data_IF_639053614535
#
_entry.id   IF_639053614535
#
_cell.length_a   1.000
_cell.length_b   1.000
_cell.length_c   1.000
_cell.angle_alpha   90.00
_cell.angle_beta   90.00
_cell.angle_gamma   90.00
#
_symmetry.space_group_name_H-M   'P 1'
#
loop_
_entity.id
_entity.type
_entity.pdbx_description
1 polymer ?
#
# COMPACT_ATOMS: atom_id res chain seq x y z
N UNK A 1 -19.97 -28.30 73.82
CA UNK A 1 -19.00 -28.85 72.57
C UNK A 1 -19.20 -28.06 71.08
N UNK A 2 -19.16 -26.66 71.25
CA UNK A 2 -19.76 -25.93 69.95
C UNK A 2 -18.73 -25.79 68.55
N UNK A 3 -18.47 -26.66 67.52
CA UNK A 3 -17.43 -26.60 66.39
C UNK A 3 -17.26 -25.46 66.07
N UNK A 4 -16.13 -24.73 65.92
CA UNK A 4 -15.77 -23.41 65.20
C UNK A 4 -16.19 -23.79 63.92
N UNK A 5 -16.61 -22.59 63.00
CA UNK A 5 -17.12 -22.58 61.32
C UNK A 5 -16.10 -21.73 60.96
N UNK A 6 -14.80 -21.66 60.52
CA UNK A 6 -14.14 -20.85 59.51
C UNK A 6 -14.70 -20.70 58.24
N UNK A 7 -14.75 -19.27 58.34
CA UNK A 7 -15.27 -18.69 56.72
C UNK A 7 -14.31 -18.39 55.97
N UNK A 8 -13.96 -19.01 55.05
CA UNK A 8 -12.42 -18.70 54.18
C UNK A 8 -13.01 -17.22 53.32
N UNK A 9 -11.87 -16.70 53.45
CA UNK A 9 -12.34 -15.19 52.50
C UNK A 9 -10.83 -15.91 50.92
N UNK A 10 -12.27 -16.01 50.27
CA UNK A 10 -11.36 -15.86 48.63
C UNK A 10 -11.20 -14.81 48.65
N UNK A 11 -10.12 -14.30 48.15
CA UNK A 11 -9.63 -12.98 47.39
C UNK A 11 -9.45 -12.97 46.16
N UNK A 12 -10.89 -11.90 45.04
CA UNK A 12 -10.69 -12.19 44.00
C UNK A 12 -9.43 -11.40 43.30
N UNK A 13 -8.65 -11.89 42.99
CA UNK A 13 -7.33 -10.78 42.11
C UNK A 13 -7.73 -10.34 40.50
N UNK A 14 -8.96 -9.54 40.49
CA UNK A 14 -9.35 -8.65 39.39
C UNK A 14 -8.09 -8.10 38.49
N UNK A 15 -7.24 -8.60 38.08
CA UNK A 15 -6.06 -8.66 36.88
C UNK A 15 -6.81 -7.01 35.89
N UNK A 16 -6.40 -5.85 36.21
CA UNK A 16 -6.88 -4.66 34.78
C UNK A 16 -5.74 -5.21 34.07
N UNK A 17 -6.32 -5.38 32.96
CA UNK A 17 -5.77 -4.91 31.61
C UNK A 17 -5.97 -4.19 30.65
N UNK A 18 -5.93 -2.74 31.59
CA UNK A 18 -6.50 -2.06 30.21
C UNK A 18 -5.50 -1.34 30.14
N UNK A 19 -4.03 -1.10 29.09
CA UNK A 19 -3.29 -0.68 28.76
C UNK A 19 -2.59 -0.72 27.36
N UNK A 20 -2.97 -1.98 26.89
CA UNK A 20 -2.50 -2.18 25.65
C UNK A 20 -2.99 -1.69 24.39
N UNK A 21 -4.07 -1.13 24.37
CA UNK A 21 -4.93 -0.11 23.21
C UNK A 21 -4.62 1.47 22.53
N UNK A 22 -4.21 1.94 23.80
CA UNK A 22 -3.72 3.11 23.52
C UNK A 22 -2.71 3.72 23.02
N UNK A 23 -1.75 2.54 22.97
CA UNK A 23 -0.46 2.71 22.55
C UNK A 23 -0.17 2.33 20.67
N UNK A 24 -1.13 1.37 20.56
CA UNK A 24 -1.69 1.02 19.27
C UNK A 24 -1.99 1.60 18.54
N UNK A 25 -3.42 2.03 18.52
CA UNK A 25 -3.59 3.11 18.10
C UNK A 25 -2.83 5.16 18.03
N UNK A 26 -2.93 5.48 19.23
CA UNK A 26 -1.47 6.25 19.11
C UNK A 26 -0.46 6.44 17.70
N UNK A 27 0.25 4.88 17.80
CA UNK A 27 1.19 5.26 16.60
C UNK A 27 0.42 4.92 15.04
N UNK A 28 -0.69 4.32 14.63
CA UNK A 28 -1.48 4.59 13.49
C UNK A 28 -2.00 6.07 13.54
N UNK A 29 -1.91 6.57 14.13
CA UNK A 29 -2.50 8.43 14.09
C UNK A 29 -1.15 9.33 13.34
N UNK A 30 0.16 8.44 13.54
CA UNK A 30 1.51 8.72 12.94
C UNK A 30 1.48 8.85 11.58
N UNK A 31 0.82 7.49 11.24
CA UNK A 31 1.46 6.95 9.67
C UNK A 31 0.92 7.84 8.63
N UNK A 32 2.18 7.94 7.46
CA UNK A 32 1.78 8.43 6.49
C UNK A 32 2.20 7.78 5.28
N UNK A 33 2.34 6.76 5.40
CA UNK A 33 2.17 5.55 4.42
C UNK A 33 2.03 4.32 4.61
N UNK A 34 0.92 3.48 3.93
CA UNK A 34 0.90 2.12 3.79
C UNK A 34 0.84 1.45 2.07
N UNK A 35 0.73 -0.11 2.01
CA UNK A 35 0.62 -0.78 0.94
C UNK A 35 -1.49 -1.26 1.10
N UNK A 36 -2.42 -0.45 0.49
CA UNK A 36 -3.64 -1.04 0.74
C UNK A 36 -3.34 -2.72 0.47
N UNK A 37 -4.60 -3.22 1.73
CA UNK A 37 -4.63 -4.71 2.57
C UNK A 37 -5.27 -5.33 1.07
N UNK A 38 -6.33 -4.66 0.26
CA UNK A 38 -6.88 -4.82 -0.98
C UNK A 38 -7.27 -4.14 -2.28
N UNK A 39 -7.59 -4.31 -3.11
CA UNK A 39 -7.83 -3.49 -4.55
C UNK A 39 -9.25 -3.54 -4.07
N UNK A 40 -9.50 -2.31 -5.04
CA UNK A 40 -11.12 -2.31 -5.65
C UNK A 40 -12.01 -3.03 -6.15
N UNK A 41 -11.43 -4.32 -6.67
CA UNK A 41 -11.84 -5.77 -6.95
C UNK A 41 -12.61 -5.19 -8.49
N UNK A 42 -11.95 -4.02 -9.22
CA UNK A 42 -12.56 -3.83 -10.75
C UNK A 42 -11.17 -3.52 -11.67
N UNK A 43 -10.22 -4.32 -11.37
CA UNK A 43 -8.87 -4.41 -11.98
C UNK A 43 -8.35 -3.14 -11.98
N UNK A 44 -7.69 -2.69 -13.06
CA UNK A 44 -7.41 -0.99 -12.74
C UNK A 44 -7.98 0.48 -12.96
N UNK A 45 -9.14 -0.42 -13.18
CA UNK A 45 -10.49 1.06 -13.48
C UNK A 45 -10.72 1.30 -11.95
N UNK A 46 -10.13 2.86 -11.40
CA UNK A 46 -9.76 3.63 -10.19
C UNK A 46 -10.99 4.76 -10.44
N UNK A 47 -11.45 4.51 -11.63
CA UNK A 47 -11.90 6.16 -11.40
C UNK A 47 -11.03 7.20 -11.80
N UNK A 48 -10.19 6.83 -12.14
CA UNK A 48 -8.88 7.72 -12.44
C UNK A 48 -8.37 8.13 -11.00
N UNK A 49 -7.55 9.58 -11.23
CA UNK A 49 -7.22 9.76 -9.80
C UNK A 49 -7.66 10.00 -8.09
N UNK A 50 -8.77 10.55 -8.67
CA UNK A 50 -9.39 11.16 -7.74
C UNK A 50 -10.50 9.82 -6.99
N UNK A 51 -10.30 8.73 -7.68
CA UNK A 51 -11.03 7.39 -7.21
C UNK A 51 -10.10 6.68 -6.70
N UNK A 52 -8.52 6.59 -7.09
CA UNK A 52 -7.54 6.12 -6.90
C UNK A 52 -7.23 6.48 -4.98
N UNK A 53 -7.29 8.05 -4.72
CA UNK A 53 -6.96 8.46 -3.52
C UNK A 53 -8.24 8.52 -2.99
N UNK A 54 -9.26 8.40 -3.10
CA UNK A 54 -10.68 7.61 -1.92
C UNK A 54 -10.68 6.58 -1.74
N UNK A 55 -9.67 5.45 -2.15
CA UNK A 55 -9.26 4.55 -1.60
C UNK A 55 -8.20 4.21 -0.43
N UNK A 56 -7.35 4.95 -0.82
CA UNK A 56 -6.46 5.48 0.26
C UNK A 56 -6.79 6.19 1.22
N UNK A 57 -7.91 7.30 1.16
CA UNK A 57 -8.11 7.99 2.34
C UNK A 57 -9.50 7.04 2.83
N UNK A 58 -10.18 6.45 2.52
CA UNK A 58 -11.29 5.44 3.62
C UNK A 58 -10.57 4.40 3.65
N UNK A 59 -9.48 3.68 3.50
CA UNK A 59 -8.67 2.64 4.42
C UNK A 59 -7.80 3.35 5.29
N UNK A 60 -7.02 4.92 5.12
CA UNK A 60 -6.74 5.63 6.35
C UNK A 60 -7.31 5.37 7.56
N UNK A 61 -8.97 5.94 7.03
CA UNK A 61 -9.59 6.67 7.93
C UNK A 61 -10.56 5.77 8.75
N UNK A 62 -10.26 4.22 8.18
CA UNK A 62 -10.74 2.85 9.16
C UNK A 62 -9.78 2.41 9.71
N UNK A 63 -8.38 2.70 9.65
CA UNK A 63 -7.34 2.69 10.50
C UNK A 63 -6.77 3.76 11.34
N UNK A 64 -7.75 4.53 11.56
CA UNK A 64 -7.38 6.18 12.16
C UNK A 64 -7.10 7.08 11.94
N UNK A 65 -6.03 7.36 10.71
CA UNK A 65 -5.41 7.80 10.25
C UNK A 65 -6.25 8.80 9.45
N UNK A 66 -7.40 8.97 9.34
CA UNK A 66 -8.07 9.85 8.63
C UNK A 66 -7.93 11.21 8.33
N UNK A 67 -7.66 11.88 9.28
CA UNK A 67 -6.82 13.68 9.21
C UNK A 67 -6.34 14.30 8.49
N UNK A 68 -4.74 13.05 7.42
CA UNK A 68 -4.57 13.50 6.40
C UNK A 68 -5.26 13.52 5.08
N UNK A 69 -4.83 14.26 4.12
CA UNK A 69 -4.90 13.93 3.06
C UNK A 69 -4.40 12.99 2.56
N UNK A 70 -4.47 11.84 1.67
CA UNK A 70 -3.99 10.81 1.40
C UNK A 70 -3.96 10.61 -0.25
N UNK A 71 -2.95 9.99 -1.01
CA UNK A 71 -2.90 10.35 -2.45
C UNK A 71 -2.37 8.83 -2.37
N UNK A 72 -2.77 7.88 -3.98
CA UNK A 72 -2.44 6.84 -4.66
C UNK A 72 -1.03 7.48 -5.00
N UNK A 73 -0.06 6.68 -5.16
CA UNK A 73 1.16 6.38 -6.09
C UNK A 73 0.93 6.40 -7.22
N UNK A 74 0.45 7.31 -8.25
CA UNK A 74 -0.54 6.86 -9.27
C UNK A 74 0.05 8.08 -9.96
N UNK A 75 0.86 8.08 -11.18
CA UNK A 75 1.01 8.49 -12.94
C UNK A 75 0.15 8.14 -13.60
N UNK A 76 -0.14 9.15 -14.42
CA UNK A 76 -1.54 9.80 -15.24
C UNK A 76 -0.23 9.72 -17.05
N UNK A 77 -0.81 9.75 -18.05
CA UNK A 77 -0.18 9.67 -19.46
C UNK A 77 -0.83 10.46 -20.25
N UNK A 78 -0.36 11.00 -21.37
CA UNK A 78 -0.75 12.05 -22.16
C UNK A 78 -0.69 13.33 -21.92
N UNK A 79 -1.36 14.14 -22.50
CA UNK A 79 -1.17 15.68 -22.77
C UNK A 79 -1.37 16.35 -20.80
N UNK A 80 -0.66 16.68 -20.32
CA UNK A 80 -0.96 17.05 -18.62
C UNK A 80 -1.33 16.09 -17.85
N UNK A 81 -0.21 15.18 -18.31
CA UNK A 81 0.18 13.75 -17.48
C UNK A 81 1.00 14.64 -16.25
N UNK A 82 0.12 13.54 -15.06
CA UNK A 82 0.94 14.08 -13.91
C UNK A 82 1.68 12.99 -13.00
N UNK A 83 2.28 13.36 -12.66
CA UNK A 83 3.74 12.42 -12.39
C UNK A 83 3.37 11.78 -10.50
N UNK A 84 3.53 10.51 -10.42
CA UNK A 84 3.35 10.65 -8.81
C UNK A 84 3.94 10.92 -7.82
N UNK A 85 5.31 11.16 -7.74
CA UNK A 85 6.12 12.07 -6.80
C UNK A 85 5.81 13.28 -6.97
N UNK A 86 5.15 14.18 -7.60
CA UNK A 86 4.74 15.24 -7.11
C UNK A 86 3.23 15.06 -6.22
N UNK A 87 2.80 14.19 -6.02
CA UNK A 87 1.17 14.40 -5.35
C UNK A 87 1.45 14.07 -4.22
N UNK A 88 2.71 13.34 -3.48
CA UNK A 88 2.67 12.58 -2.51
C UNK A 88 3.21 13.46 -1.02
N UNK A 89 3.57 14.30 -1.21
CA UNK A 89 3.70 15.33 -0.37
C UNK A 89 5.39 15.07 -0.06
N UNK A 90 6.00 15.72 0.60
CA UNK A 90 7.33 15.95 0.94
C UNK A 90 8.29 14.71 1.93
N UNK A 91 7.26 14.05 2.03
CA UNK A 91 8.00 13.30 3.48
C UNK A 91 7.93 14.11 4.77
N UNK A 92 8.71 13.39 5.77
CA UNK A 92 8.75 12.13 5.97
C UNK A 92 7.81 11.03 5.71
N UNK A 93 7.43 9.73 5.39
CA UNK A 93 6.72 8.56 5.32
C UNK A 93 6.61 7.61 6.20
N UNK A 94 5.81 7.06 7.49
CA UNK A 94 6.07 6.40 7.94
C UNK A 94 5.35 5.10 7.87
N UNK A 95 5.31 3.78 8.22
CA UNK A 95 4.07 3.15 8.13
C UNK A 95 3.30 2.72 9.57
N UNK A 96 2.46 2.08 9.94
CA UNK A 96 1.89 1.55 10.87
C UNK A 96 2.17 1.33 12.02
N UNK A 97 3.76 1.09 11.56
CA UNK A 97 4.61 0.63 12.98
C UNK A 97 5.47 1.38 13.19
N UNK A 98 5.43 2.90 12.82
CA UNK A 98 6.45 3.86 13.18
C UNK A 98 7.63 4.18 12.48
N UNK A 99 8.16 2.69 11.44
CA UNK A 99 8.98 2.59 10.71
C UNK A 99 9.20 3.67 9.31
N UNK A 100 10.08 4.25 9.48
CA UNK A 100 10.56 5.39 7.94
C UNK A 100 10.64 4.37 7.04
N UNK A 101 10.03 5.04 5.64
CA UNK A 101 9.98 4.39 4.53
C UNK A 101 11.26 4.96 3.57
N UNK A 102 10.99 6.20 3.48
CA UNK A 102 11.58 6.97 3.06
C UNK A 102 11.71 8.99 4.12
N UNK A 103 12.75 9.56 4.29
CA UNK A 103 12.42 10.94 4.81
C UNK A 103 11.72 11.46 3.96
N UNK A 104 12.32 11.71 2.51
CA UNK A 104 12.36 12.68 1.52
C UNK A 104 12.20 11.95 0.26
N UNK A 105 11.80 12.39 -0.73
CA UNK A 105 11.31 12.32 -2.34
C UNK A 105 12.49 12.00 -2.58
N UNK A 106 13.89 12.10 -2.58
CA UNK A 106 15.20 11.85 -3.03
C UNK A 106 15.50 10.44 -2.53
N UNK A 107 15.29 10.08 -1.08
CA UNK A 107 15.46 9.31 -0.65
C UNK A 107 14.25 8.03 -1.16
N UNK A 108 12.95 8.05 -1.53
CA UNK A 108 11.59 7.45 -1.98
C UNK A 108 12.63 7.10 -3.16
N UNK A 109 12.74 7.71 -3.91
CA UNK A 109 13.23 7.26 -5.35
C UNK A 109 14.57 6.92 -5.28
N UNK A 110 15.50 6.79 -4.41
CA UNK A 110 16.81 6.12 -4.20
C UNK A 110 16.58 4.91 -3.24
N UNK A 111 17.72 5.07 -2.24
CA UNK A 111 17.61 3.63 -1.53
C UNK A 111 16.96 4.10 -0.43
N UNK A 112 15.21 3.47 -0.11
CA UNK A 112 14.43 3.56 0.87
C UNK A 112 14.21 2.50 1.54
N UNK A 113 13.61 2.50 2.34
CA UNK A 113 13.15 0.99 3.05
C UNK A 113 11.99 0.37 2.57
N UNK A 114 11.69 0.61 1.55
CA UNK A 114 10.33 -0.39 0.68
C UNK A 114 10.72 -1.79 0.77
N UNK A 115 10.88 -2.35 1.80
CA UNK A 115 11.11 -4.05 1.46
C UNK A 115 9.03 -4.72 1.95
N UNK A 116 9.34 -5.83 1.98
CA UNK A 116 8.40 -6.73 2.27
C UNK A 116 7.91 -6.68 3.74
N UNK A 117 8.98 -6.68 4.59
CA UNK A 117 8.35 -6.03 6.35
C UNK A 117 8.24 -4.81 6.25
N UNK A 118 8.35 -3.84 5.23
CA UNK A 118 8.48 -2.60 5.89
C UNK A 118 6.94 -1.83 5.02
N UNK A 119 6.48 -2.29 3.94
CA UNK A 119 5.60 -2.09 3.26
C UNK A 119 4.13 -3.37 3.63
N UNK A 120 4.10 -2.30 4.83
CA UNK A 120 2.57 -2.84 5.90
C UNK A 120 1.61 -2.52 4.91
N UNK A 121 0.51 -3.24 5.29
CA UNK A 121 -1.00 -2.33 4.76
C UNK A 121 -1.55 -1.28 5.98
N UNK A 122 -2.55 -0.70 5.70
CA UNK A 122 -3.10 0.24 6.74
C UNK A 122 -3.77 -0.14 8.25
N UNK A 123 -3.42 -1.55 8.50
CA UNK A 123 -3.67 -2.49 9.76
C UNK A 123 -2.38 -2.81 10.24
N UNK A 124 -0.84 -2.50 9.54
CA UNK A 124 -0.32 -2.95 9.90
C UNK A 124 0.23 -4.33 10.13
N UNK A 125 -0.21 -4.96 9.18
CA UNK A 125 0.43 -6.55 8.74
C UNK A 125 1.25 -6.43 6.86
N UNK A 126 1.71 -7.70 7.25
CA UNK A 126 2.32 -8.25 6.02
C UNK A 126 1.54 -8.17 5.01
N UNK A 127 1.45 -7.54 3.67
CA UNK A 127 1.24 -7.76 2.73
C UNK A 127 2.01 -9.23 1.91
N UNK A 128 0.86 -9.90 1.45
CA UNK A 128 1.51 -11.09 0.66
C UNK A 128 2.70 -10.97 -0.91
N UNK A 129 3.32 -11.51 -0.95
CA UNK A 129 4.56 -11.04 -1.71
C UNK A 129 4.61 -12.36 -2.41
N UNK A 130 5.93 -12.31 -3.27
CA UNK A 130 6.65 -13.69 -4.15
C UNK A 130 6.50 -14.55 -3.29
N UNK A 131 6.19 -15.82 -3.71
CA UNK A 131 6.17 -17.08 -2.86
C UNK A 131 4.78 -17.64 -1.90
N UNK A 132 4.53 -16.65 -1.50
CA UNK A 132 2.70 -16.13 -0.51
C UNK A 132 1.83 -16.88 -1.62
N UNK A 133 0.29 -17.00 -0.96
CA UNK A 133 -0.47 -17.76 -1.32
C UNK A 133 -1.53 -17.09 -0.79
N UNK A 134 -2.72 -15.67 -1.51
CA UNK A 134 -2.26 -15.46 -2.95
C UNK A 134 -1.20 -14.59 -3.28
N UNK A 135 -0.26 -15.10 -4.50
CA UNK A 135 0.35 -13.81 -5.07
C UNK A 135 -0.29 -12.42 -5.12
N UNK A 136 0.47 -11.37 -4.12
CA UNK A 136 -0.11 -9.87 -4.14
C UNK A 136 1.34 -8.84 -4.11
N UNK A 137 2.31 -8.94 -4.42
CA UNK A 137 3.88 -8.39 -4.66
C UNK A 137 3.63 -7.43 -5.47
N UNK A 138 2.74 -7.34 -6.96
CA UNK A 138 3.13 -6.59 -7.86
C UNK A 138 1.87 -5.59 -7.53
N UNK A 139 2.23 -4.02 -7.38
CA UNK A 139 1.45 -2.72 -6.96
C UNK A 139 1.12 -1.82 -8.06
N UNK A 140 0.38 -1.42 -8.20
CA UNK A 140 0.29 -0.22 -9.37
C UNK A 140 0.55 1.05 -9.49
N UNK A 141 1.25 1.75 -10.53
CA UNK A 141 2.14 2.83 -9.96
C UNK A 141 1.55 3.83 -11.85
N UNK A 142 2.00 3.08 -12.59
CA UNK A 142 2.32 3.86 -14.03
C UNK A 142 3.10 4.87 -13.76
N UNK A 143 4.35 4.49 -12.91
CA UNK A 143 5.34 5.49 -13.29
C UNK A 143 7.00 4.66 -13.53
N UNK A 144 7.83 5.37 -14.26
CA UNK A 144 9.28 5.70 -14.11
C UNK A 144 9.78 5.16 -13.20
N UNK A 145 11.09 4.43 -12.88
CA UNK A 145 11.80 4.62 -11.61
C UNK A 145 12.21 5.93 -10.47
N UNK A 146 12.00 6.94 -11.27
CA UNK A 146 12.00 8.06 -10.62
C UNK A 146 10.76 9.27 -10.32
N UNK A 147 9.90 8.26 -10.60
CA UNK A 147 8.32 8.73 -9.93
C UNK A 147 7.67 9.61 -11.08
N UNK A 148 8.25 9.74 -12.06
CA UNK A 148 7.47 10.40 -13.42
C UNK A 148 6.66 9.73 -14.08
N UNK A 149 5.72 9.96 -15.33
CA UNK A 149 4.61 9.38 -15.94
C UNK A 149 5.47 8.83 -17.21
N UNK A 150 5.45 7.65 -17.63
CA UNK A 150 5.72 7.38 -18.81
C UNK A 150 5.58 7.87 -20.01
N UNK A 151 6.41 8.79 -20.69
CA UNK A 151 6.21 9.46 -22.29
C UNK A 151 5.67 7.96 -23.26
N UNK A 152 5.30 8.72 -24.17
CA UNK A 152 5.02 8.24 -25.66
C UNK A 152 3.34 7.27 -25.42
N UNK A 153 3.12 6.82 -26.02
CA UNK A 153 2.13 6.16 -26.79
C UNK A 153 1.46 4.72 -26.34
N UNK A 154 2.07 4.14 -25.83
CA UNK A 154 2.42 2.98 -24.91
C UNK A 154 1.88 2.84 -23.36
N UNK A 155 0.39 2.40 -23.40
CA UNK A 155 -0.58 2.15 -22.01
C UNK A 155 -0.22 1.70 -20.90
N UNK A 156 0.69 2.92 -19.87
CA UNK A 156 0.93 2.79 -18.92
C UNK A 156 0.05 2.71 -17.81
N UNK A 157 -1.09 2.96 -18.02
CA UNK A 157 -2.14 3.55 -16.72
C UNK A 157 -3.41 3.03 -16.56
N UNK A 158 -3.45 1.94 -17.69
CA UNK A 158 -4.64 1.40 -17.97
C UNK A 158 -5.79 2.62 -18.21
N UNK A 159 -5.52 3.39 -19.31
CA UNK A 159 -5.95 4.54 -19.81
C UNK A 159 -6.66 5.50 -18.46
N UNK A 160 -5.21 5.79 -17.53
CA UNK A 160 -5.62 6.61 -16.87
C UNK A 160 -6.69 6.24 -15.54
N UNK A 161 -6.24 5.20 -15.31
CA UNK A 161 -6.86 4.40 -14.46
C UNK A 161 -8.68 4.37 -14.56
N UNK A 162 -8.78 4.32 -15.36
CA UNK A 162 -10.37 3.94 -15.72
C UNK A 162 -10.95 3.07 -16.88
N UNK A 163 -9.90 1.92 -17.06
CA UNK A 163 -9.89 0.75 -18.09
C UNK A 163 -9.64 -0.22 -16.86
N UNK A 164 -11.22 -1.40 -16.92
CA UNK A 164 -10.94 -2.77 -16.35
C UNK A 164 -10.82 -3.82 -17.98
N UNK A 165 -10.36 -3.72 -18.93
CA UNK A 165 -10.35 -4.22 -20.17
C UNK A 165 -8.78 -4.04 -20.52
N UNK A 166 -8.85 -3.47 -22.53
CA UNK A 166 -7.87 -3.16 -23.00
C UNK A 166 -6.62 -2.19 -22.15
N UNK A 167 -5.46 -2.31 -22.32
CA UNK A 167 -4.76 -1.49 -21.64
C UNK A 167 -3.64 -2.08 -21.22
N UNK A 168 -2.42 -1.57 -20.76
CA UNK A 168 -1.88 -2.18 -19.19
C UNK A 168 -1.25 -1.18 -18.03
N UNK A 169 -0.86 -1.48 -17.08
CA UNK A 169 -0.63 -0.78 -16.19
C UNK A 169 1.08 -0.92 -15.62
N UNK A 170 1.99 0.17 -15.77
CA UNK A 170 3.73 -0.51 -15.11
C UNK A 170 3.39 -0.81 -13.65
N UNK A 171 3.44 -1.73 -13.04
CA UNK A 171 3.62 -2.65 -11.77
C UNK A 171 5.06 -2.28 -11.04
N UNK A 172 5.37 -2.08 -9.79
CA UNK A 172 6.28 -2.06 -9.11
C UNK A 172 5.88 -3.35 -8.01
N UNK A 173 7.21 -3.71 -7.50
CA UNK A 173 7.54 -5.09 -6.44
C UNK A 173 7.18 -4.46 -4.87
N UNK A 174 6.22 -4.47 -4.27
CA UNK A 174 6.19 -4.31 -2.94
C UNK A 174 7.27 -5.09 -2.02
N UNK A 175 7.57 -6.35 -2.62
CA UNK A 175 8.36 -7.09 -1.50
C UNK A 175 10.00 -6.88 -1.58
N UNK A 176 10.21 -6.04 -3.61
CA UNK A 176 11.21 -6.39 -4.01
C UNK A 176 11.98 -7.42 -4.43
N UNK A 177 11.09 -8.19 -4.58
CA UNK A 177 11.89 -10.09 -5.17
C UNK A 177 11.10 -9.82 -6.87
N UNK A 178 12.09 -10.05 -7.72
CA UNK A 178 12.16 -9.91 -9.11
C UNK A 178 13.00 -11.58 -9.47
N UNK A 179 12.43 -11.77 -10.96
CA UNK A 179 13.27 -12.81 -11.24
C UNK A 179 14.76 -13.19 -11.32
N UNK A 180 15.00 -12.06 -11.45
CA UNK A 180 16.66 -11.61 -11.55
C UNK A 180 16.97 -10.70 -10.48
N UNK A 181 18.46 -10.48 -10.28
CA UNK A 181 18.93 -9.27 -9.24
C UNK A 181 19.24 -7.91 -10.11
N UNK A 182 18.61 -7.89 -11.06
CA UNK A 182 18.26 -6.48 -12.27
C UNK A 182 17.55 -5.19 -11.08
N UNK A 183 17.68 -3.88 -11.40
CA UNK A 183 17.24 -3.02 -11.05
C UNK A 183 15.85 -2.52 -11.23
N UNK A 184 15.44 -2.92 -12.37
CA UNK A 184 13.81 -3.21 -13.05
C UNK A 184 13.29 -4.37 -12.17
N UNK A 185 13.98 -5.33 -12.65
CA UNK A 185 13.22 -6.90 -11.66
C UNK A 185 13.04 -6.29 -10.23
N UNK A 186 14.10 -5.65 -9.42
CA UNK A 186 13.80 -5.63 -7.89
C UNK A 186 13.20 -4.24 -7.78
N UNK A 187 12.33 -3.04 -8.89
CA UNK A 187 12.06 -2.24 -8.46
C UNK A 187 10.41 -2.04 -7.89
N UNK A 188 10.36 -1.14 -6.89
CA UNK A 188 9.17 -1.12 -6.01
C UNK A 188 8.14 -0.30 -6.84
N UNK A 189 8.73 0.32 -7.91
CA UNK A 189 7.46 1.30 -8.63
C UNK A 189 7.74 1.05 -10.55
N UNK A 190 8.82 0.56 -10.79
CA UNK A 190 9.08 0.43 -12.40
C UNK A 190 9.59 -1.12 -12.80
N UNK A 191 8.85 -2.03 -12.28
CA UNK A 191 9.04 -3.98 -12.88
C UNK A 191 8.84 -3.95 -14.25
N UNK A 192 7.74 -4.04 -14.58
CA UNK A 192 7.10 -4.66 -15.68
C UNK A 192 5.78 -4.36 -15.54
N UNK A 193 5.35 -4.07 -17.09
CA UNK A 193 3.81 -4.11 -17.40
C UNK A 193 3.39 -5.06 -16.31
N UNK A 194 1.55 -4.67 -16.35
CA UNK A 194 0.42 -5.93 -16.33
C UNK A 194 0.15 -6.31 -17.34
N UNK A 195 -0.32 -7.46 -17.40
CA UNK A 195 0.07 -8.90 -18.64
C UNK A 195 -1.77 -9.43 -18.49
N UNK A 196 -1.80 -10.00 -19.67
CA UNK A 196 -3.00 -11.19 -19.54
C UNK A 196 -4.18 -11.03 -20.51
N UNK A 197 -5.04 -12.06 -20.62
CA UNK A 197 -5.28 -12.44 -22.40
C UNK A 197 -6.83 -11.56 -22.25
N UNK A 198 -7.17 -10.86 -21.11
CA UNK A 198 -8.28 -10.03 -20.99
C UNK A 198 -7.84 -8.53 -21.19
N UNK A 199 -6.75 -8.26 -21.67
CA UNK A 199 -5.80 -6.84 -22.10
C UNK A 199 -5.21 -6.06 -20.93
N UNK A 200 -4.70 -7.31 -20.04
CA UNK A 200 -4.20 -6.21 -18.93
C UNK A 200 -4.51 -5.63 -17.80
N UNK A 201 -5.44 -5.22 -17.93
CA UNK A 201 -6.55 -4.50 -16.95
C UNK A 201 -7.47 -4.84 -15.93
N UNK A 202 -7.64 -6.35 -16.09
CA UNK A 202 -9.01 -6.58 -15.39
C UNK A 202 -8.52 -7.15 -14.42
N UNK A 203 -9.42 -7.36 -13.41
CA UNK A 203 -8.58 -7.59 -12.31
C UNK A 203 -8.26 -9.52 -12.24
N UNK A 204 -8.85 -9.99 -13.46
CA UNK A 204 -8.15 -11.21 -13.32
C UNK A 204 -6.53 -11.38 -14.06
N UNK A 205 -6.54 -10.51 -14.80
CA UNK A 205 -5.19 -10.13 -15.39
C UNK A 205 -4.10 -9.79 -14.23
N UNK A 206 -4.47 -9.13 -13.75
CA UNK A 206 -3.44 -8.29 -12.64
C UNK A 206 -3.48 -9.48 -11.82
N UNK A 207 -4.45 -10.46 -10.98
CA UNK A 207 -4.23 -11.36 -10.60
C UNK A 207 -3.17 -13.05 -11.12
N UNK A 208 -3.42 -13.07 -12.13
CA UNK A 208 -1.99 -13.45 -13.47
C UNK A 208 -0.68 -13.05 -13.28
N UNK A 209 -0.58 -12.03 -13.23
CA UNK A 209 0.66 -11.39 -13.88
C UNK A 209 1.27 -11.45 -12.15
N UNK A 210 1.00 -11.36 -11.02
CA UNK A 210 1.14 -11.17 -9.17
C UNK A 210 0.92 -10.49 -8.60
N UNK A 211 -0.27 -9.68 -9.00
CA UNK A 211 -0.65 -9.19 -7.93
C UNK A 211 -2.36 -8.64 -7.55
N UNK A 212 -2.94 -7.48 -7.28
CA UNK A 212 -4.47 -8.00 -6.83
C UNK A 212 -5.01 -6.66 -6.61
N UNK A 213 -4.24 -5.20 -7.74
CA UNK A 213 -4.89 -3.63 -7.89
C UNK A 213 -4.56 -3.37 -6.46
N UNK A 214 -3.31 -3.58 -5.86
CA UNK A 214 -3.09 -3.27 -4.45
C UNK A 214 -2.33 -1.26 -5.07
N UNK A 215 -2.34 -0.34 -4.16
CA UNK A 215 -2.11 0.96 -4.20
C UNK A 215 -0.98 1.36 -2.93
N UNK A 216 -0.01 1.93 -3.36
CA UNK A 216 1.16 2.58 -2.37
C UNK A 216 0.10 4.04 -2.04
N UNK A 217 -0.10 4.45 -1.03
CA UNK A 217 -0.85 5.45 -0.34
C UNK A 217 -0.37 5.86 0.64
N UNK A 218 0.82 7.43 0.07
CA UNK A 218 0.88 8.36 1.20
C UNK A 218 0.52 9.62 1.34
N UNK A 219 0.65 9.98 2.99
CA UNK A 219 -0.14 11.23 3.17
C UNK A 219 0.74 12.58 2.59
N UNK A 220 0.04 12.87 2.04
CA UNK A 220 0.72 14.47 0.99
C UNK A 220 0.62 15.69 1.83
N UNK A 221 1.00 15.61 3.55
CA UNK A 221 1.33 16.66 3.74
C UNK A 221 2.53 18.04 3.36
#
# INVERSE_FOLDING_TARGET
MKKATQVRIVASLALVALGATGVAQAQQSDMSFFVTSAGPGKGADLGGLAGADKVCQSLAQAAGAGAKTWRAYLSTQGAGAVNARDRIGRGPWVNAKGVVIAKDVAELHGANNLIKQTALNEKGQVVNGSGDSPNMHDILTGSKPDGTAFPGPDDMTCGNWTSSGKGSAMLGHGDRTGLNDSAEAKSWNSSHPSRGPGGGCTQDDLKSTGGNGLLYCFAAN
#
